data_IF_685037025897
#
_entry.id   IF_685037025897
#
_cell.length_a   1.000
_cell.length_b   1.000
_cell.length_c   1.000
_cell.angle_alpha   90.00
_cell.angle_beta   90.00
_cell.angle_gamma   90.00
#
_symmetry.space_group_name_H-M   'P 1'
#
loop_
_entity.id
_entity.type
_entity.pdbx_description
1 polymer ?
#
# COMPACT_ATOMS: atom_id res chain seq x y z
N UNK A 1 -8.51 0.31 17.37
CA UNK A 1 -7.92 -0.60 16.54
C UNK A 1 -7.63 0.37 15.45
N UNK A 2 -6.10 0.49 15.09
CA UNK A 2 -5.52 0.83 14.32
C UNK A 2 -4.80 0.34 12.81
N UNK A 3 -5.31 1.55 12.10
CA UNK A 3 -4.89 0.32 10.78
C UNK A 3 -3.48 1.28 10.32
N UNK A 4 -2.48 1.07 10.57
CA UNK A 4 -1.36 1.30 9.73
C UNK A 4 -0.45 0.75 8.41
N UNK A 5 0.13 1.83 7.19
CA UNK A 5 0.38 1.15 6.24
C UNK A 5 1.90 1.23 6.19
N UNK A 6 2.39 0.25 5.38
CA UNK A 6 3.52 0.47 4.86
C UNK A 6 3.83 0.52 3.31
N UNK A 7 4.31 1.65 2.65
CA UNK A 7 4.76 2.08 1.45
C UNK A 7 5.90 2.12 1.17
N UNK A 8 6.65 0.90 -0.07
CA UNK A 8 7.82 1.34 -0.92
C UNK A 8 7.72 1.61 -2.00
N UNK A 9 8.26 2.64 -2.40
CA UNK A 9 8.14 3.46 -3.14
C UNK A 9 9.53 3.98 -4.43
N UNK A 10 9.56 3.35 -5.33
CA UNK A 10 10.88 4.00 -6.52
C UNK A 10 10.33 4.50 -7.55
N UNK A 11 9.86 5.63 -8.24
CA UNK A 11 9.95 6.34 -9.24
C UNK A 11 8.61 5.93 -9.50
N UNK A 12 7.95 7.14 -8.52
CA UNK A 12 6.21 6.93 -8.33
C UNK A 12 6.03 8.37 -8.70
N UNK A 13 6.12 9.14 -8.95
CA UNK A 13 6.03 10.86 -9.35
C UNK A 13 4.40 10.96 -9.52
N UNK A 14 4.40 10.04 -11.00
CA UNK A 14 3.03 10.46 -11.44
C UNK A 14 1.68 10.16 -10.76
N UNK A 15 1.95 9.30 -9.36
CA UNK A 15 0.79 8.62 -8.86
C UNK A 15 0.94 8.57 -7.32
N UNK A 16 2.35 8.70 -6.98
CA UNK A 16 2.58 8.99 -5.36
C UNK A 16 1.42 9.52 -4.68
N UNK A 17 1.26 10.85 -4.65
CA UNK A 17 0.67 11.64 -4.16
C UNK A 17 -0.82 11.48 -3.96
N UNK A 18 -1.18 10.44 -5.30
CA UNK A 18 -3.03 10.28 -4.93
C UNK A 18 -3.26 9.20 -4.24
N UNK A 19 -1.87 7.74 -4.07
CA UNK A 19 -1.86 6.66 -3.69
C UNK A 19 -1.66 7.45 -1.79
N UNK A 20 -1.06 8.26 -1.28
CA UNK A 20 -1.17 8.12 0.29
C UNK A 20 -2.36 9.35 0.67
N UNK A 21 -3.05 10.05 -0.26
CA UNK A 21 -3.96 10.69 0.04
C UNK A 21 -4.95 9.55 0.07
N UNK A 22 -5.39 8.78 -0.69
CA UNK A 22 -6.41 7.40 -0.41
C UNK A 22 -6.24 6.62 0.73
N UNK A 23 -5.47 6.07 1.05
CA UNK A 23 -4.33 5.77 1.95
C UNK A 23 -5.07 6.32 3.76
N UNK A 24 -4.68 7.97 3.46
CA UNK A 24 -5.11 8.74 4.59
C UNK A 24 -6.53 9.03 4.88
N UNK A 25 -7.12 8.59 4.11
CA UNK A 25 -9.00 8.41 4.17
C UNK A 25 -9.12 7.30 5.19
N UNK A 26 -8.06 6.59 5.39
CA UNK A 26 -8.00 5.59 6.46
C UNK A 26 -7.39 4.81 7.65
N UNK A 27 -6.00 5.05 6.95
CA UNK A 27 -4.67 4.97 8.06
C UNK A 27 -4.33 5.91 8.89
N UNK A 28 -4.22 5.29 10.08
CA UNK A 28 -4.00 6.27 11.29
C UNK A 28 -2.41 6.51 11.09
N UNK A 29 -1.35 5.70 10.09
CA UNK A 29 0.10 6.28 10.15
C UNK A 29 0.39 5.29 8.73
N UNK A 30 0.88 6.23 8.04
CA UNK A 30 1.77 5.37 6.93
C UNK A 30 3.74 5.83 7.17
N UNK A 31 4.07 4.30 7.08
CA UNK A 31 5.58 4.31 6.99
C UNK A 31 5.66 4.39 5.50
N UNK A 32 6.69 4.86 4.94
CA UNK A 32 7.36 5.25 3.76
C UNK A 32 9.10 5.06 3.56
N UNK A 33 8.90 4.11 2.98
CA UNK A 33 10.17 3.87 2.14
C UNK A 33 10.44 4.55 0.83
N UNK A 34 11.29 5.19 0.55
CA UNK A 34 12.13 5.76 -0.54
C UNK A 34 13.00 4.76 -0.95
N UNK A 35 13.26 3.82 -1.74
CA UNK A 35 14.03 3.31 -2.55
C UNK A 35 14.92 4.31 -3.82
N UNK A 36 15.90 5.18 -3.23
CA UNK A 36 16.09 6.11 -4.34
C UNK A 36 15.46 6.29 -5.33
N UNK A 37 14.40 6.73 -5.16
CA UNK A 37 13.98 7.24 -6.31
C UNK A 37 14.51 8.77 -6.93
N UNK A 38 14.31 8.77 -8.37
CA UNK A 38 15.01 9.56 -9.00
C UNK A 38 14.14 11.02 -10.17
N UNK A 39 12.60 10.51 -9.85
CA UNK A 39 11.91 10.90 -10.70
C UNK A 39 11.23 12.08 -10.50
N UNK A 40 12.04 12.62 -9.00
CA UNK A 40 10.87 13.18 -7.99
C UNK A 40 9.96 13.12 -7.15
N UNK A 41 9.98 11.86 -7.44
CA UNK A 41 9.36 11.13 -6.34
C UNK A 41 9.71 11.32 -4.51
N UNK A 42 10.34 11.58 -4.55
CA UNK A 42 11.32 11.73 -3.04
C UNK A 42 10.94 13.39 -2.62
N UNK A 43 10.82 14.15 -3.23
CA UNK A 43 10.43 15.56 -3.30
C UNK A 43 8.78 15.69 -2.84
N UNK A 44 7.71 14.90 -3.46
CA UNK A 44 6.54 14.74 -3.26
C UNK A 44 6.48 14.04 -2.04
N UNK A 45 7.45 13.04 -1.53
CA UNK A 45 6.87 12.68 -0.23
C UNK A 45 7.43 13.29 1.05
N UNK A 46 8.36 14.29 0.76
CA UNK A 46 8.77 15.23 1.75
C UNK A 46 7.88 16.49 1.62
N UNK A 47 7.65 16.91 0.69
CA UNK A 47 6.21 17.65 0.93
C UNK A 47 5.12 17.05 1.65
N UNK A 48 4.60 15.87 1.41
CA UNK A 48 3.50 15.15 1.84
C UNK A 48 3.74 15.58 3.61
N UNK A 49 5.25 14.81 4.11
CA UNK A 49 4.94 14.73 5.24
C UNK A 49 5.67 15.80 5.99
N UNK A 50 6.18 17.12 5.19
CA UNK A 50 6.02 18.39 5.89
C UNK A 50 4.01 18.39 6.37
N UNK A 51 3.69 18.44 5.61
CA UNK A 51 2.27 18.77 5.97
C UNK A 51 1.12 17.65 6.71
N UNK A 52 1.42 16.71 6.67
CA UNK A 52 0.77 15.29 7.18
C UNK A 52 1.49 14.61 8.19
N UNK A 53 1.64 14.55 9.26
CA UNK A 53 2.37 13.85 10.51
C UNK A 53 2.19 12.61 10.49
N UNK A 54 0.51 12.16 9.81
CA UNK A 54 0.78 11.13 9.37
C UNK A 54 1.52 10.19 8.92
N UNK A 55 2.27 10.78 7.90
CA UNK A 55 2.97 10.30 6.87
C UNK A 55 4.68 9.95 7.13
N UNK A 56 5.43 9.03 8.10
CA UNK A 56 6.19 8.72 8.45
C UNK A 56 7.48 8.23 7.35
N UNK A 57 8.90 8.60 7.50
CA UNK A 57 9.56 8.31 6.56
C UNK A 57 10.42 7.54 7.67
N UNK A 58 10.17 5.58 7.12
CA UNK A 58 10.88 5.31 7.77
C UNK A 58 12.21 4.90 7.51
N UNK A 59 12.70 4.96 5.83
CA UNK A 59 13.82 4.96 5.45
C UNK A 59 14.04 5.42 4.07
N UNK A 60 15.14 6.52 3.76
CA UNK A 60 15.41 6.43 2.12
C UNK A 60 16.51 5.77 1.89
N UNK A 61 16.29 5.04 1.09
CA UNK A 61 17.88 4.37 0.63
C UNK A 61 18.11 3.68 -0.83
N UNK A 62 19.43 3.85 -0.80
CA UNK A 62 19.84 3.18 -2.12
C UNK A 62 20.38 1.71 -2.54
N UNK A 63 20.14 0.73 -1.47
CA UNK A 63 19.98 -0.75 -1.30
C UNK A 63 19.13 -1.26 -2.08
N UNK A 64 19.19 -2.19 -2.63
CA UNK A 64 18.75 -2.91 -4.27
C UNK A 64 17.74 -3.38 -3.22
N UNK A 65 16.67 -2.74 -4.26
CA UNK A 65 15.03 -3.06 -3.72
C UNK A 65 14.73 -4.58 -3.03
N UNK A 66 14.32 -5.00 -2.72
CA UNK A 66 13.42 -6.22 -1.69
C UNK A 66 12.72 -6.04 -1.10
N UNK A 67 11.63 -7.25 -1.17
CA UNK A 67 10.37 -6.93 -0.04
C UNK A 67 10.67 -7.27 1.04
N UNK A 68 11.56 -7.09 1.67
CA UNK A 68 12.09 -7.47 2.91
C UNK A 68 12.29 -5.90 3.74
N UNK A 69 12.14 -4.92 2.79
CA UNK A 69 12.12 -3.70 3.47
C UNK A 69 10.66 -3.60 4.36
N UNK A 70 9.44 -4.13 4.09
CA UNK A 70 8.30 -4.28 5.00
C UNK A 70 8.54 -5.15 6.15
N UNK A 71 9.36 -6.11 6.07
CA UNK A 71 9.57 -6.77 7.36
C UNK A 71 10.52 -5.84 8.09
N UNK A 72 11.37 -5.42 7.91
CA UNK A 72 12.16 -4.08 8.32
C UNK A 72 11.49 -2.83 8.93
N UNK A 73 10.80 -2.39 8.60
CA UNK A 73 9.48 -1.13 9.15
C UNK A 73 8.80 -2.04 9.80
N UNK A 74 8.18 -2.96 9.50
CA UNK A 74 7.07 -3.83 10.90
C UNK A 74 8.03 -4.16 11.89
N UNK A 75 9.34 -4.55 11.65
CA UNK A 75 9.57 -4.42 12.84
C UNK A 75 9.95 -3.69 13.93
N UNK A 76 10.66 -2.43 13.39
CA UNK A 76 10.58 -1.46 13.67
C UNK A 76 9.86 -0.63 14.33
N UNK A 77 8.85 -1.26 14.46
CA UNK A 77 7.15 -0.21 14.86
C UNK A 77 6.43 -1.26 15.43
N UNK A 78 6.35 -2.44 15.31
CA UNK A 78 5.05 -3.32 15.85
C UNK A 78 5.03 -3.65 17.06
N UNK A 79 5.65 -2.85 18.06
CA UNK A 79 5.74 -3.21 19.50
C UNK A 79 5.51 -2.08 20.31
N UNK A 80 5.40 -1.22 19.33
CA UNK A 80 4.68 0.40 19.40
C UNK A 80 2.61 0.13 19.65
N UNK A 81 2.28 -1.23 18.74
CA UNK A 81 0.42 -1.24 18.56
C UNK A 81 0.21 -2.26 19.07
N UNK A 82 -0.84 -2.03 19.28
CA UNK A 82 -1.49 -3.21 19.87
C UNK A 82 -1.99 -4.28 19.31
N UNK A 83 -2.40 -5.75 19.63
CA UNK A 83 -2.49 -6.72 18.83
C UNK A 83 -4.25 -6.96 18.26
N UNK A 84 -4.89 -5.80 18.30
CA UNK A 84 -6.14 -5.40 17.95
C UNK A 84 -5.84 -4.09 16.61
N UNK A 85 -4.64 -3.92 16.19
CA UNK A 85 -4.31 -3.61 15.23
C UNK A 85 -4.01 -4.14 14.16
N UNK A 86 -4.21 -3.14 12.90
CA UNK A 86 -3.60 -4.02 11.65
C UNK A 86 -2.60 -2.94 10.86
N UNK A 87 -1.89 -4.24 10.06
CA UNK A 87 -1.03 -3.45 8.97
C UNK A 87 -1.32 -3.86 7.19
N UNK A 88 -1.62 -2.87 6.63
CA UNK A 88 -1.31 -2.25 5.17
C UNK A 88 -0.43 -2.20 4.48
N UNK A 89 -0.07 -3.51 3.41
CA UNK A 89 0.75 -3.33 3.12
C UNK A 89 0.15 -2.60 1.07
N UNK A 90 0.84 -1.23 0.92
CA UNK A 90 0.65 -0.91 0.26
C UNK A 90 1.78 -0.10 -0.59
N UNK A 91 1.28 -1.06 -1.73
CA UNK A 91 1.90 -0.50 -3.28
C UNK A 91 1.83 0.83 -3.68
N UNK A 92 3.15 1.36 -4.08
CA UNK A 92 3.08 2.69 -4.14
C UNK A 92 1.81 2.85 -5.40
N UNK A 93 1.39 2.18 -6.30
CA UNK A 93 0.26 2.33 -6.89
C UNK A 93 -1.14 1.51 -6.94
N UNK A 94 -1.39 1.67 -5.93
CA UNK A 94 -2.74 1.01 -5.73
C UNK A 94 -3.46 1.79 -4.46
N UNK A 95 -4.86 1.73 -5.08
CA UNK A 95 -5.60 2.54 -4.24
C UNK A 95 -7.05 1.48 -3.81
N UNK A 96 -7.63 1.93 -2.52
CA UNK A 96 -8.64 1.05 -2.46
C UNK A 96 -9.97 1.93 -2.32
N UNK A 97 -10.91 1.31 -2.95
CA UNK A 97 -12.14 1.82 -3.19
C UNK A 97 -12.80 2.22 -2.38
N UNK A 98 -12.74 1.89 -1.18
CA UNK A 98 -13.39 1.81 0.04
C UNK A 98 -12.59 2.03 1.55
N UNK A 99 -13.12 2.21 2.64
CA UNK A 99 -12.75 1.80 3.79
C UNK A 99 -12.59 0.45 4.18
N UNK A 100 -11.72 -0.03 4.43
CA UNK A 100 -11.50 -1.85 4.46
C UNK A 100 -11.61 -1.99 6.36
N UNK A 101 -12.02 -0.57 7.01
CA UNK A 101 -11.98 -0.62 8.67
C UNK A 101 -13.11 -2.22 9.02
N UNK A 102 -14.55 -1.71 8.33
CA UNK A 102 -15.52 -2.46 8.65
C UNK A 102 -15.23 -4.37 7.88
N UNK A 103 -14.66 -4.22 7.52
CA UNK A 103 -14.38 -5.61 7.48
C UNK A 103 -12.94 -6.04 8.08
N UNK A 104 -12.20 -5.71 8.27
CA UNK A 104 -11.25 -5.97 9.47
C UNK A 104 -11.72 -6.08 10.75
N UNK A 105 -12.80 -5.32 10.66
CA UNK A 105 -13.42 -5.41 12.30
C UNK A 105 -14.12 -6.66 12.42
N UNK A 106 -14.77 -7.22 11.42
CA UNK A 106 -15.31 -8.33 11.39
C UNK A 106 -14.19 -9.63 11.03
N UNK A 107 -13.54 -9.53 10.34
CA UNK A 107 -12.21 -10.20 10.74
C UNK A 107 -11.35 -10.70 11.86
N UNK A 108 -11.53 -9.56 12.88
CA UNK A 108 -11.23 -9.89 14.04
C UNK A 108 -11.78 -10.46 14.88
N UNK A 109 -13.47 -10.48 14.78
CA UNK A 109 -14.36 -10.82 15.73
C UNK A 109 -14.72 -12.45 15.38
N UNK A 110 -14.37 -12.99 14.01
CA UNK A 110 -13.73 -14.28 13.67
C UNK A 110 -12.66 -15.20 13.76
N UNK A 111 -11.77 -14.25 14.71
CA UNK A 111 -10.02 -14.48 15.04
C UNK A 111 -9.50 -14.60 13.77
N UNK A 112 -9.60 -13.92 12.83
CA UNK A 112 -9.22 -13.79 11.59
C UNK A 112 -7.54 -12.61 11.60
N UNK A 113 -6.49 -13.10 10.94
CA UNK A 113 -5.54 -12.36 11.53
C UNK A 113 -4.91 -11.93 9.80
N UNK A 114 -5.54 -12.07 8.73
CA UNK A 114 -5.35 -12.07 7.22
C UNK A 114 -6.21 -11.62 6.47
N UNK A 115 -6.13 -10.71 5.80
CA UNK A 115 -7.46 -10.02 4.71
C UNK A 115 -6.20 -10.00 3.27
N UNK A 116 -6.84 -10.25 2.14
CA UNK A 116 -6.47 -10.16 0.63
C UNK A 116 -7.31 -8.73 0.28
N UNK A 117 -7.17 -8.84 -0.62
CA UNK A 117 -7.77 -7.56 -1.94
C UNK A 117 -8.19 -8.18 -3.43
N UNK A 118 -8.92 -7.74 -3.48
CA UNK A 118 -9.16 -7.82 -5.08
C UNK A 118 -8.79 -7.15 -5.71
N UNK A 119 -7.69 -7.81 -6.92
CA UNK A 119 -6.73 -6.18 -7.63
C UNK A 119 -7.20 -5.76 -9.09
N UNK A 120 -8.11 -4.79 -8.76
CA UNK A 120 -8.44 -4.17 -10.08
C UNK A 120 -7.43 -3.76 -10.92
N UNK A 121 -6.63 -4.44 -12.00
CA UNK A 121 -5.53 -4.37 -12.48
C UNK A 121 -5.76 -3.48 -14.04
N UNK A 122 -5.33 -2.25 -14.09
CA UNK A 122 -5.92 -0.97 -15.15
C UNK A 122 -3.99 -1.03 -16.00
N UNK A 123 -5.06 -1.40 -17.43
CA UNK A 123 -3.99 -1.21 -18.15
C UNK A 123 -4.19 -0.08 -19.26
N UNK A 124 -2.98 0.17 -19.70
CA UNK A 124 -2.61 1.24 -20.77
C UNK A 124 -3.20 0.42 -22.27
N UNK A 125 -4.29 0.40 -23.14
CA UNK A 125 -4.81 -0.26 -23.93
C UNK A 125 -4.47 1.14 -25.18
N UNK A 126 -4.66 -0.01 -26.35
CA UNK A 126 -4.61 0.67 -27.87
C UNK A 126 -5.35 2.59 -27.98
N UNK A 127 -6.81 2.10 -27.07
CA UNK A 127 -7.51 3.14 -26.76
C UNK A 127 -6.89 4.14 -26.08
N UNK A 128 -6.14 3.73 -25.09
CA UNK A 128 -5.60 4.89 -24.24
C UNK A 128 -4.40 5.85 -25.33
N UNK A 129 -3.70 5.07 -26.09
CA UNK A 129 -2.98 5.51 -26.57
C UNK A 129 -3.08 6.19 -27.91
N UNK A 130 -4.37 6.36 -28.45
CA UNK A 130 -5.25 7.31 -29.44
C UNK A 130 -5.17 8.64 -29.07
N UNK A 131 -5.22 8.59 -28.06
CA UNK A 131 -5.57 10.01 -26.86
C UNK A 131 -4.17 10.30 -26.14
N UNK A 132 -3.13 9.61 -26.22
CA UNK A 132 -2.04 9.79 -24.95
C UNK A 132 -1.64 11.35 -25.21
N UNK A 133 -1.70 11.48 -26.37
CA UNK A 133 -0.26 12.69 -26.58
C UNK A 133 -1.47 14.14 -26.53
N UNK A 134 -2.94 14.02 -26.32
CA UNK A 134 -3.83 14.90 -26.14
C UNK A 134 -4.07 15.01 -24.64
N UNK A 135 -3.79 13.97 -23.79
CA UNK A 135 -4.43 13.46 -22.77
C UNK A 135 -3.52 14.94 -21.91
N UNK A 136 -4.71 14.94 -20.84
CA UNK A 136 -4.02 16.12 -19.66
C UNK A 136 -3.77 15.17 -18.29
N UNK A 137 -2.44 15.27 -18.40
CA UNK A 137 -1.67 14.96 -17.68
C UNK A 137 -1.59 15.59 -16.19
N UNK A 138 -2.36 16.44 -15.47
CA UNK A 138 -2.27 17.49 -14.46
C UNK A 138 -3.28 16.05 -14.23
N UNK A 139 -4.62 15.47 -14.69
CA UNK A 139 -5.75 14.71 -14.12
C UNK A 139 -4.69 13.52 -13.53
N UNK A 140 -5.35 13.14 -11.95
CA UNK A 140 -4.87 12.20 -11.51
C UNK A 140 -5.41 11.10 -12.51
N UNK A 141 -4.14 9.79 -12.23
CA UNK A 141 -4.62 8.52 -12.99
C UNK A 141 -5.96 7.68 -13.05
N UNK A 142 -6.23 7.54 -12.08
CA UNK A 142 -7.99 7.43 -11.61
C UNK A 142 -8.91 7.80 -12.92
N UNK A 143 -9.11 8.96 -13.38
CA UNK A 143 -9.54 9.61 -14.08
C UNK A 143 -9.06 9.53 -15.87
N UNK A 144 -7.90 8.95 -15.89
CA UNK A 144 -7.00 8.92 -17.44
C UNK A 144 -7.12 7.35 -17.69
N UNK A 145 -7.70 6.62 -16.81
CA UNK A 145 -7.05 4.61 -16.98
C UNK A 145 -8.85 4.17 -16.45
N UNK A 146 -9.36 3.68 -18.04
CA UNK A 146 -10.38 3.19 -17.89
C UNK A 146 -10.65 1.91 -17.90
N UNK A 147 -9.36 0.99 -18.10
CA UNK A 147 -9.98 -0.51 -18.62
C UNK A 147 -9.04 -1.16 -17.60
N UNK A 148 -9.99 -2.17 -17.27
CA UNK A 148 -9.53 -3.11 -16.10
C UNK A 148 -10.08 -4.54 -16.21
N UNK A 149 -9.16 -5.18 -15.51
CA UNK A 149 -9.43 -6.65 -14.94
C UNK A 149 -9.37 -6.82 -13.17
N UNK A 150 -10.30 -7.53 -13.51
CA UNK A 150 -10.25 -8.29 -11.79
C UNK A 150 -9.55 -9.53 -11.88
N UNK A 151 -8.56 -9.91 -11.62
CA UNK A 151 -7.55 -11.10 -11.84
C UNK A 151 -7.42 -12.28 -10.88
N UNK A 152 -7.28 -11.49 -9.68
CA UNK A 152 -6.59 -12.06 -8.64
C UNK A 152 -6.66 -11.89 -7.17
N UNK A 153 -6.70 -12.32 -5.88
CA UNK A 153 -6.54 -11.72 -4.81
C UNK A 153 -5.04 -11.57 -4.28
N UNK A 154 -4.63 -10.27 -3.78
CA UNK A 154 -3.27 -10.66 -3.03
C UNK A 154 -3.33 -10.49 -1.36
N UNK A 155 -2.25 -11.33 -0.59
CA UNK A 155 -2.79 -10.42 1.10
C UNK A 155 -2.30 -9.19 0.75
N UNK A 156 -3.06 -8.21 1.51
CA UNK A 156 -2.38 -6.69 2.30
C UNK A 156 -2.52 -6.63 3.49
N UNK A 157 -3.52 -6.70 3.96
CA UNK A 157 -4.01 -6.76 5.29
C UNK A 157 -3.85 -7.94 6.83
N UNK A 158 -3.10 -7.77 7.69
CA UNK A 158 -2.69 -8.69 8.51
C UNK A 158 -2.47 -7.92 9.97
N UNK A 159 -2.55 -8.88 10.91
CA UNK A 159 -3.06 -8.62 12.26
C UNK A 159 -1.67 -8.21 12.88
N UNK A 160 -1.70 -7.02 13.59
CA UNK A 160 -0.50 -6.72 14.42
C UNK A 160 0.28 -7.66 15.64
N UNK A 161 1.17 -8.43 15.89
CA UNK A 161 1.58 -8.77 17.15
C UNK A 161 2.98 -8.03 17.41
N UNK A 162 2.95 -7.52 18.72
CA UNK A 162 3.84 -7.11 19.40
C UNK A 162 5.26 -7.46 19.81
N UNK A 163 4.93 -8.92 20.05
CA UNK A 163 5.62 -9.37 20.19
C UNK A 163 6.76 -10.20 19.51
N UNK A 164 6.06 -10.53 17.90
CA UNK A 164 6.48 -11.91 17.18
C UNK A 164 7.47 -10.50 15.83
N UNK A 165 8.44 -11.24 15.49
CA UNK A 165 9.19 -10.39 14.38
C UNK A 165 9.23 -11.46 13.13
N UNK A 166 8.87 -10.29 12.17
CA UNK A 166 8.76 -10.98 10.60
C UNK A 166 10.59 -10.88 10.08
N UNK A 167 10.60 -11.62 10.22
CA UNK A 167 11.80 -12.55 9.57
C UNK A 167 11.82 -12.05 8.10
N UNK A 168 13.78 -11.10 7.60
CA UNK A 168 13.94 -10.77 6.61
C UNK A 168 14.35 -12.04 5.74
N UNK A 169 14.40 -13.49 6.20
CA UNK A 169 14.73 -14.37 4.91
C UNK A 169 13.40 -15.02 4.29
N UNK A 170 12.21 -14.49 4.66
CA UNK A 170 10.94 -14.55 4.27
C UNK A 170 10.56 -13.45 3.30
N UNK A 171 9.86 -13.93 2.38
CA UNK A 171 10.09 -12.65 0.83
C UNK A 171 8.44 -13.03 0.94
N UNK A 172 7.44 -13.57 1.84
CA UNK A 172 6.17 -13.35 1.81
C UNK A 172 5.48 -12.10 2.09
N UNK A 173 4.42 -11.82 1.02
CA UNK A 173 3.87 -10.12 1.37
C UNK A 173 3.10 -10.05 2.80
N UNK A 174 3.18 -10.58 3.68
CA UNK A 174 2.63 -10.56 4.80
C UNK A 174 3.26 -11.84 6.00
N UNK A 175 3.54 -11.23 7.07
CA UNK A 175 4.26 -12.45 8.26
C UNK A 175 3.36 -13.69 7.88
N UNK A 176 4.57 -14.76 8.33
CA UNK A 176 3.86 -15.78 8.21
C UNK A 176 3.08 -16.26 9.17
N UNK A 177 3.01 -15.62 10.58
CA UNK A 177 2.15 -15.75 11.45
C UNK A 177 0.88 -15.57 10.86
N UNK A 178 0.47 -15.01 10.43
CA UNK A 178 -0.55 -14.34 9.88
C UNK A 178 -1.23 -15.13 8.72
N UNK A 179 -1.65 -16.55 9.59
CA UNK A 179 -2.06 -17.45 8.28
C UNK A 179 -4.04 -17.58 7.88
N UNK A 180 -4.61 -17.09 8.89
CA UNK A 180 -5.90 -17.35 9.22
C UNK A 180 -6.22 -15.79 9.00
N UNK A 181 -7.03 -16.78 7.37
CA UNK A 181 -7.53 -15.74 5.65
C UNK A 181 -8.92 -15.20 6.64
N UNK A 182 -9.30 -14.33 6.30
CA UNK A 182 -10.89 -13.58 6.49
C UNK A 182 -11.09 -13.44 4.76
N UNK A 183 -11.97 -14.86 3.93
CA UNK A 183 -12.25 -14.47 2.73
C UNK A 183 -13.49 -13.37 2.07
N UNK A 184 -14.00 -12.53 3.05
CA UNK A 184 -14.46 -10.84 2.33
C UNK A 184 -13.24 -10.34 2.63
N UNK A 185 -13.06 -9.25 0.59
CA UNK A 185 -12.07 -9.02 0.48
C UNK A 185 -12.37 -7.36 -0.37
N UNK A 186 -11.92 -6.42 0.34
CA UNK A 186 -11.72 -5.12 -0.46
C UNK A 186 -11.70 -4.66 -1.90
N UNK A 187 -12.30 -4.28 -2.80
CA UNK A 187 -11.17 -3.66 -4.54
C UNK A 187 -10.25 -3.01 -3.93
N UNK A 188 -9.26 -3.16 -4.46
CA UNK A 188 -8.07 -2.05 -4.86
C UNK A 188 -8.17 -1.87 -6.62
N UNK A 189 -7.76 -0.34 -7.14
CA UNK A 189 -7.53 -0.20 -7.92
C UNK A 189 -5.62 -0.25 -8.11
N UNK A 190 -5.22 -1.32 -8.90
CA UNK A 190 -4.15 -1.31 -9.43
C UNK A 190 -3.69 -0.47 -10.95
N UNK A 191 -2.41 0.35 -10.72
CA UNK A 191 -2.09 0.85 -11.74
C UNK A 191 -0.80 1.06 -12.59
N UNK A 192 -0.40 -0.47 -12.34
CA UNK A 192 0.97 -0.68 -12.85
C UNK A 192 1.25 -0.33 -14.37
N UNK A 193 0.73 0.08 -15.20
CA UNK A 193 0.84 0.10 -16.50
C UNK A 193 0.18 1.49 -16.58
N UNK A 194 0.76 2.54 -16.65
CA UNK A 194 0.74 4.19 -16.55
C UNK A 194 0.92 4.93 -18.23
#
# INVERSE_FOLDING_TARGET
MKLNAICIIKNEVDIIADTLDNALAFCDTIYVVDNASTDGSWEVICAKVALEPRIVIAAHTDEIYRNQFRNRVYNMFNHTFSASDWWYILDADEMLIEDPRPLLIRAMQRYKNQMRVWQAQFYFTDKDLAVYENENKSLPIYQRRRYYRINWREPRFFRNSPTQKWSEDITGKVPPFCNSLFHPSPICRHYAQR
#
